data_IF_823015164744
#
_entry.id   IF_823015164744
#
_cell.length_a   1.000
_cell.length_b   1.000
_cell.length_c   1.000
_cell.angle_alpha   90.00
_cell.angle_beta   90.00
_cell.angle_gamma   90.00
#
_symmetry.space_group_name_H-M   'P 1'
#
loop_
_entity.id
_entity.type
_entity.pdbx_description
1 polymer ?
#
# COMPACT_ATOMS: atom_id res chain seq x y z
N UNK A 1 -7.25 9.43 17.07
CA UNK A 1 -6.42 9.83 16.78
C UNK A 1 -6.74 9.97 17.19
N UNK A 2 -6.75 9.53 17.07
CA UNK A 2 -6.31 9.95 16.34
C UNK A 2 -6.66 10.77 16.87
N UNK A 3 -6.26 10.86 16.47
CA UNK A 3 -6.05 11.64 15.95
C UNK A 3 -5.85 12.48 15.97
N UNK A 4 -6.32 12.20 16.15
CA UNK A 4 -6.34 13.01 15.82
C UNK A 4 -5.72 13.53 15.89
N UNK A 5 -5.56 13.61 14.95
CA UNK A 5 -5.51 14.13 14.91
C UNK A 5 -4.75 14.92 15.01
N UNK A 6 -5.13 14.88 14.79
CA UNK A 6 -4.49 16.28 14.29
C UNK A 6 -4.36 16.52 14.08
N UNK A 7 -4.44 17.26 13.76
CA UNK A 7 -3.56 17.40 13.51
C UNK A 7 -3.57 17.89 13.52
N UNK A 8 -3.27 18.27 12.87
CA UNK A 8 -2.61 18.36 12.22
C UNK A 8 -2.35 18.04 11.39
N UNK A 9 -2.75 17.93 11.21
CA UNK A 9 -2.67 17.50 10.86
C UNK A 9 -3.21 17.43 9.65
N UNK A 10 -2.73 17.69 10.33
CA UNK A 10 -4.45 17.50 9.73
C UNK A 10 -4.44 17.77 8.51
N UNK A 11 -3.46 18.94 8.02
CA UNK A 11 -3.50 19.50 6.54
C UNK A 11 -3.15 18.87 5.96
N UNK A 12 -1.81 17.79 5.96
CA UNK A 12 -1.08 16.77 5.75
C UNK A 12 -1.45 15.83 5.60
N UNK A 13 -2.24 15.31 6.46
CA UNK A 13 -2.66 13.82 6.95
C UNK A 13 -3.60 13.89 5.73
N UNK A 14 -5.01 14.32 5.50
CA UNK A 14 -5.96 13.91 4.46
C UNK A 14 -5.07 13.83 3.02
N UNK A 15 -4.64 14.85 2.79
CA UNK A 15 -4.29 15.28 1.60
C UNK A 15 -3.15 14.07 1.32
N UNK A 16 -2.50 13.52 1.90
CA UNK A 16 -1.34 12.76 1.29
C UNK A 16 -1.82 11.54 1.29
N UNK A 17 -3.16 11.29 2.53
CA UNK A 17 -3.70 10.00 2.50
C UNK A 17 -4.32 9.90 0.71
N UNK A 18 -4.81 10.91 0.58
CA UNK A 18 -5.57 10.85 -0.54
C UNK A 18 -4.45 11.06 -1.98
N UNK A 19 -3.45 11.43 -1.79
CA UNK A 19 -2.91 10.95 -2.99
C UNK A 19 -1.99 9.86 -3.35
N UNK A 20 -1.77 9.14 -2.08
CA UNK A 20 -1.14 7.74 -2.03
C UNK A 20 -2.26 7.14 -2.79
N UNK A 21 -3.56 6.81 -2.14
CA UNK A 21 -4.64 6.08 -2.51
C UNK A 21 -4.82 6.05 -4.23
N UNK A 22 -4.62 7.83 -4.73
CA UNK A 22 -4.64 7.71 -6.44
C UNK A 22 -3.84 7.19 -6.99
N UNK A 23 -2.51 7.24 -6.35
CA UNK A 23 -1.69 6.61 -7.10
C UNK A 23 -1.56 4.96 -7.01
N UNK A 24 -1.40 4.57 -5.91
CA UNK A 24 -1.87 3.00 -5.73
C UNK A 24 -3.20 2.57 -7.11
N UNK A 25 -3.69 3.51 -6.95
CA UNK A 25 -5.27 2.58 -7.69
C UNK A 25 -4.41 2.89 -9.31
N UNK A 26 -4.12 4.09 -9.64
CA UNK A 26 -2.93 3.99 -11.16
C UNK A 26 -2.19 3.09 -11.49
N UNK A 27 -1.52 2.89 -10.06
CA UNK A 27 -0.56 1.92 -10.22
C UNK A 27 -0.80 0.16 -10.29
N UNK A 28 -2.44 0.27 -9.41
CA UNK A 28 -3.02 -1.04 -9.97
C UNK A 28 -3.69 -1.38 -10.67
N UNK A 29 -4.31 -0.36 -11.83
CA UNK A 29 -4.61 -0.27 -13.02
C UNK A 29 -3.46 -0.73 -14.39
N UNK A 30 -2.55 -0.08 -14.03
CA UNK A 30 -1.49 0.00 -15.01
C UNK A 30 -0.42 -1.71 -15.21
N UNK A 31 -0.83 -2.30 -13.83
CA UNK A 31 0.19 -3.48 -13.67
C UNK A 31 -0.97 -4.53 -13.43
N UNK A 32 -2.30 -4.23 -13.33
CA UNK A 32 -3.41 -5.65 -13.87
C UNK A 32 -3.22 -6.54 -12.24
N UNK A 33 -3.50 -5.05 -11.04
CA UNK A 33 -3.64 -5.68 -9.82
C UNK A 33 -4.69 -6.48 -9.99
N UNK A 34 -4.89 -7.49 -9.11
CA UNK A 34 -6.36 -7.67 -8.06
C UNK A 34 -6.88 -6.59 -7.41
N UNK A 35 -8.18 -6.54 -6.61
CA UNK A 35 -8.48 -6.21 -5.72
C UNK A 35 -7.54 -6.01 -4.55
N UNK A 36 -7.35 -7.32 -3.99
CA UNK A 36 -6.76 -7.74 -3.07
C UNK A 36 -5.74 -7.37 -2.73
N UNK A 37 -4.87 -7.58 -4.12
CA UNK A 37 -3.37 -7.05 -4.39
C UNK A 37 -2.94 -5.63 -4.48
N UNK A 38 -4.47 -4.90 -4.86
CA UNK A 38 -4.00 -3.44 -4.72
C UNK A 38 -4.57 -3.20 -3.06
N UNK A 39 -5.42 -3.52 -2.10
CA UNK A 39 -5.14 -3.05 -0.89
C UNK A 39 -3.93 -3.51 0.09
N UNK A 40 -3.46 -4.59 -0.25
CA UNK A 40 -2.00 -5.03 -0.10
C UNK A 40 -1.05 -4.16 -0.44
N UNK A 41 -0.50 -3.80 -1.51
CA UNK A 41 -0.23 -2.74 -2.13
C UNK A 41 0.35 -1.01 -0.97
N UNK A 42 -1.21 -0.57 -1.40
CA UNK A 42 -1.64 0.71 -0.52
C UNK A 42 -0.83 0.71 0.86
N UNK A 43 -1.10 -0.49 1.54
CA UNK A 43 -1.09 -0.74 3.30
C UNK A 43 0.47 -1.06 3.38
N UNK A 44 0.87 -1.39 2.10
CA UNK A 44 2.94 -1.69 2.13
C UNK A 44 3.07 -0.18 2.10
N UNK A 45 3.00 0.74 1.22
CA UNK A 45 3.43 1.82 0.80
C UNK A 45 2.78 2.67 2.33
N UNK A 46 1.82 2.56 2.62
CA UNK A 46 1.73 3.20 3.84
C UNK A 46 2.43 3.16 5.09
N UNK A 47 3.21 1.69 5.20
CA UNK A 47 4.31 1.60 5.98
C UNK A 47 3.79 0.30 7.16
N UNK A 48 2.67 -0.22 6.77
CA UNK A 48 2.50 -1.24 6.96
C UNK A 48 3.24 -2.25 6.86
N UNK A 49 3.35 -3.41 8.34
CA UNK A 49 4.53 -4.99 8.12
C UNK A 49 3.51 -5.38 7.75
N UNK A 50 3.89 -6.70 6.76
CA UNK A 50 3.53 -7.79 6.62
C UNK A 50 2.27 -8.40 7.31
N UNK A 51 2.87 -8.81 8.61
CA UNK A 51 2.03 -9.07 9.94
C UNK A 51 0.66 -8.55 10.41
N UNK A 52 1.07 -7.25 10.13
CA UNK A 52 -0.03 -6.07 10.55
C UNK A 52 -1.06 -6.00 9.62
N UNK A 53 -0.68 -6.40 8.07
CA UNK A 53 -1.42 -6.28 7.01
C UNK A 53 -2.39 -7.44 7.03
N UNK A 54 -1.84 -8.41 7.00
CA UNK A 54 -2.49 -9.78 7.04
C UNK A 54 -3.60 -9.75 8.70
N UNK A 55 -3.37 -9.28 10.14
CA UNK A 55 -4.28 -8.87 10.96
C UNK A 55 -5.61 -7.84 10.43
N UNK A 56 -4.85 -6.70 9.20
CA UNK A 56 -5.72 -6.33 9.05
C UNK A 56 -6.80 -6.60 8.03
N UNK A 57 -6.50 -7.37 7.23
CA UNK A 57 -7.18 -7.75 6.08
C UNK A 57 -7.80 -9.39 6.62
N UNK A 58 -7.35 -9.91 7.90
CA UNK A 58 -8.30 -11.20 8.23
C UNK A 58 -7.38 -11.86 7.30
N UNK A 59 -6.44 -12.27 7.07
CA UNK A 59 -5.67 -13.14 6.11
C UNK A 59 -4.46 -13.98 7.27
N UNK A 60 -4.02 -15.06 6.62
CA UNK A 60 -2.93 -16.03 6.94
C UNK A 60 -1.48 -15.14 6.42
N UNK A 61 -0.79 -15.20 7.26
CA UNK A 61 0.86 -14.35 7.01
C UNK A 61 1.09 -14.42 5.55
N UNK A 62 1.31 -16.22 5.36
CA UNK A 62 1.29 -16.79 4.24
C UNK A 62 0.51 -16.30 3.26
N UNK A 63 -0.81 -16.16 3.20
CA UNK A 63 -1.45 -15.64 2.16
C UNK A 63 -1.06 -14.30 1.69
N UNK A 64 -0.95 -13.06 3.10
CA UNK A 64 -0.18 -11.86 2.79
C UNK A 64 1.05 -12.26 1.37
N UNK A 65 1.89 -13.04 2.20
CA UNK A 65 2.79 -12.75 1.33
C UNK A 65 3.02 -13.23 0.10
N UNK A 66 2.00 -14.01 -0.50
CA UNK A 66 1.88 -14.89 -1.77
C UNK A 66 1.17 -13.32 -2.08
N UNK A 67 0.34 -12.63 -1.77
CA UNK A 67 -0.49 -11.44 -2.78
C UNK A 67 1.26 -10.69 -2.68
N UNK A 68 1.89 -10.27 -1.95
CA UNK A 68 3.28 -9.92 -1.78
C UNK A 68 3.89 -10.09 -3.00
N UNK A 69 4.05 -11.30 -3.04
CA UNK A 69 5.13 -12.01 -4.02
C UNK A 69 4.33 -11.54 -5.22
N UNK A 70 3.19 -11.85 -5.45
CA UNK A 70 2.38 -11.69 -6.64
C UNK A 70 2.38 -10.09 -7.47
N UNK A 71 2.48 -8.81 -5.87
CA UNK A 71 2.55 -7.65 -6.77
C UNK A 71 4.05 -7.36 -7.22
N UNK A 72 4.72 -7.60 -6.83
CA UNK A 72 6.32 -7.58 -6.56
C UNK A 72 6.63 -7.88 -8.34
N UNK A 73 5.74 -9.43 -8.64
CA UNK A 73 6.25 -9.95 -9.90
C UNK A 73 5.14 -8.88 -11.30
N UNK A 74 4.34 -8.39 -10.77
CA UNK A 74 3.30 -7.62 -11.88
C UNK A 74 3.98 -6.50 -11.78
N UNK A 75 4.59 -5.66 -10.93
CA UNK A 75 5.46 -4.85 -10.67
C UNK A 75 6.95 -4.65 -11.43
N UNK A 76 7.66 -6.03 -11.53
CA UNK A 76 8.60 -5.93 -11.88
C UNK A 76 9.97 -5.06 -10.95
N UNK A 77 9.64 -5.41 -9.36
CA UNK A 77 10.30 -4.87 -8.29
C UNK A 77 10.50 -6.22 -7.70
N UNK A 78 11.82 -6.18 -6.91
CA UNK A 78 12.35 -7.34 -5.66
C UNK A 78 11.85 -6.61 -4.16
N UNK A 79 11.71 -5.53 -3.90
CA UNK A 79 11.55 -5.22 -2.65
C UNK A 79 10.55 -3.86 -2.27
N UNK A 80 10.47 -3.86 -1.21
CA UNK A 80 9.62 -2.88 -1.01
C UNK A 80 10.24 -1.24 -1.29
N UNK A 81 11.28 -0.72 -0.94
CA UNK A 81 12.03 -0.03 -1.35
C UNK A 81 11.49 0.56 -2.64
N UNK A 82 11.87 -0.58 -3.94
CA UNK A 82 11.06 -0.26 -5.11
C UNK A 82 9.58 0.07 -5.26
N UNK A 83 8.88 -0.75 -4.42
CA UNK A 83 7.64 0.32 -4.77
C UNK A 83 7.23 1.77 -4.06
N UNK A 84 8.14 1.56 -3.32
CA UNK A 84 8.24 3.34 -2.88
C UNK A 84 8.58 4.03 -3.59
N UNK A 85 9.43 4.14 -4.54
CA UNK A 85 10.44 4.96 -5.35
C UNK A 85 8.95 4.75 -6.36
N UNK A 86 8.49 3.65 -6.90
CA UNK A 86 7.10 3.84 -8.16
C UNK A 86 6.47 4.79 -7.71
N UNK A 87 6.01 4.65 -6.44
CA UNK A 87 5.10 5.54 -5.98
C UNK A 87 5.24 7.12 -5.93
N UNK A 88 6.31 7.17 -6.01
CA UNK A 88 7.07 8.76 -5.02
C UNK A 88 7.14 9.33 -6.59
N UNK A 89 7.48 8.12 -7.59
CA UNK A 89 7.31 8.84 -9.12
C UNK A 89 6.18 9.11 -9.62
N UNK A 90 5.44 8.70 -9.28
CA UNK A 90 3.75 9.46 -9.85
C UNK A 90 3.31 10.69 -9.43
#
# INVERSE_FOLDING_TARGET
MYKRQAPADAATGPQLADRVSKRCKRLSELYGLSSREAEVMELLVRGYSGPAIAEMLFISENTMRTHSKRIYAKLDIHKKQELLVLIDQM
#
